data_IF_467844986078
#
_entry.id   IF_467844986078
#
_cell.length_a   1.000
_cell.length_b   1.000
_cell.length_c   1.000
_cell.angle_alpha   90.00
_cell.angle_beta   90.00
_cell.angle_gamma   90.00
#
_symmetry.space_group_name_H-M   'P 1'
#
loop_
_entity.id
_entity.type
_entity.pdbx_description
1 polymer ?
#
# COMPACT_ATOMS: atom_id res chain seq x y z
N UNK A 1 -38.94 -23.33 -4.55
CA UNK A 1 -37.95 -22.81 -3.46
C UNK A 1 -37.88 -21.75 -3.20
N UNK A 2 -38.51 -20.77 -2.46
CA UNK A 2 -38.91 -19.68 -2.15
C UNK A 2 -37.48 -18.90 -1.43
N UNK A 3 -36.35 -18.34 -2.25
CA UNK A 3 -34.68 -18.30 -1.99
C UNK A 3 -35.55 -16.86 -1.10
N UNK A 4 -35.30 -16.65 0.19
CA UNK A 4 -36.04 -15.58 0.89
C UNK A 4 -34.70 -14.83 0.22
N UNK A 5 -35.38 -13.32 0.34
CA UNK A 5 -34.54 -12.25 0.12
C UNK A 5 -33.42 -12.00 1.45
N UNK A 6 -32.52 -11.97 1.55
CA UNK A 6 -31.64 -12.04 2.49
C UNK A 6 -31.23 -11.13 3.16
N UNK A 7 -31.97 -9.92 2.58
CA UNK A 7 -31.39 -7.99 3.44
C UNK A 7 -32.91 -8.42 4.38
N UNK A 8 -32.63 -7.58 5.14
CA UNK A 8 -33.14 -7.28 6.96
C UNK A 8 -34.26 -6.75 6.35
N UNK A 9 -35.64 -7.08 7.07
CA UNK A 9 -36.95 -6.20 6.88
C UNK A 9 -36.41 -4.41 7.22
N UNK A 10 -36.88 -3.58 6.67
CA UNK A 10 -36.29 -2.65 7.03
C UNK A 10 -37.32 -1.86 7.77
N UNK A 11 -38.10 -2.13 8.44
CA UNK A 11 -39.00 -1.61 9.71
C UNK A 11 -38.64 -2.30 10.43
N UNK A 12 -37.43 -3.44 10.36
CA UNK A 12 -37.08 -4.15 11.68
C UNK A 12 -35.58 -4.15 12.31
N UNK A 13 -34.65 -3.54 11.13
CA UNK A 13 -33.41 -2.95 11.32
C UNK A 13 -33.48 -1.83 12.11
N UNK A 14 -32.05 -2.28 13.23
CA UNK A 14 -31.64 -1.25 14.42
C UNK A 14 -31.12 -0.26 13.33
N UNK A 15 -31.49 1.00 14.10
CA UNK A 15 -30.52 2.38 13.36
C UNK A 15 -30.97 2.80 12.26
N UNK A 16 -31.78 2.28 11.21
CA UNK A 16 -32.55 2.66 10.10
C UNK A 16 -33.72 3.57 10.75
N UNK A 17 -33.79 4.66 10.12
CA UNK A 17 -34.99 5.54 9.97
C UNK A 17 -35.80 5.11 8.79
N UNK A 18 -37.36 5.15 9.00
CA UNK A 18 -38.48 4.95 8.19
C UNK A 18 -38.17 5.79 6.93
N UNK A 19 -37.75 5.45 5.84
CA UNK A 19 -36.94 5.91 4.64
C UNK A 19 -35.77 5.33 4.26
N UNK A 20 -35.18 4.55 5.07
CA UNK A 20 -33.90 3.90 5.08
C UNK A 20 -32.63 4.66 4.66
N UNK A 21 -32.62 5.79 5.82
CA UNK A 21 -31.33 6.40 6.42
C UNK A 21 -30.93 5.58 7.21
N UNK A 22 -30.06 6.08 8.04
CA UNK A 22 -29.39 6.12 9.21
C UNK A 22 -28.80 7.32 9.79
N UNK A 23 -28.98 7.27 10.76
CA UNK A 23 -28.56 8.70 11.52
C UNK A 23 -27.46 9.04 11.21
N UNK A 24 -27.17 10.65 10.93
CA UNK A 24 -25.47 10.83 10.98
C UNK A 24 -24.62 10.53 12.31
N UNK A 25 -23.88 9.64 11.99
CA UNK A 25 -22.91 8.81 13.31
C UNK A 25 -22.97 7.67 12.96
N UNK A 26 -23.84 6.78 12.95
CA UNK A 26 -24.11 5.27 12.52
C UNK A 26 -23.33 4.57 11.51
N UNK A 27 -22.90 5.57 10.34
CA UNK A 27 -21.66 5.57 9.32
C UNK A 27 -20.49 6.17 10.90
N UNK A 28 -19.28 5.23 10.67
CA UNK A 28 -18.11 5.74 11.38
C UNK A 28 -17.78 6.66 10.84
N UNK A 29 -17.66 8.12 11.37
CA UNK A 29 -16.80 9.11 10.87
C UNK A 29 -15.74 8.81 9.38
N UNK A 30 -15.83 9.17 8.44
CA UNK A 30 -15.66 9.23 7.32
C UNK A 30 -14.22 8.69 7.40
N UNK A 31 -12.97 7.38 7.01
CA UNK A 31 -12.23 7.06 8.06
C UNK A 31 -11.21 7.97 7.43
N UNK A 32 -10.30 8.55 8.13
CA UNK A 32 -10.06 9.89 7.75
C UNK A 32 -8.51 9.25 7.09
N UNK A 33 -8.75 9.14 5.84
CA UNK A 33 -8.03 9.06 4.87
C UNK A 33 -6.50 8.46 5.18
N UNK A 34 -5.71 7.32 5.87
CA UNK A 34 -4.37 7.79 6.03
C UNK A 34 -3.64 8.69 6.28
N UNK A 35 -3.89 9.95 6.74
CA UNK A 35 -2.82 11.17 7.23
C UNK A 35 -2.17 10.66 8.16
N UNK A 36 -2.50 9.75 8.90
CA UNK A 36 -1.70 8.98 10.04
C UNK A 36 -1.02 7.96 9.89
N UNK A 37 -0.88 7.49 8.78
CA UNK A 37 -0.22 6.12 8.37
C UNK A 37 1.26 6.46 7.73
N UNK A 38 2.16 7.72 7.77
CA UNK A 38 3.11 7.77 8.14
C UNK A 38 4.13 7.10 9.16
N UNK A 39 5.40 6.84 9.22
CA UNK A 39 6.04 6.27 10.06
C UNK A 39 6.16 7.21 10.88
N UNK A 40 5.77 6.75 11.87
CA UNK A 40 6.10 7.22 13.69
C UNK A 40 7.07 7.73 13.91
N UNK A 41 7.93 7.02 12.74
CA UNK A 41 9.66 7.11 13.68
C UNK A 41 10.53 7.66 11.80
N UNK A 42 11.34 8.42 12.16
CA UNK A 42 12.25 8.68 10.93
C UNK A 42 13.05 7.31 10.74
N UNK A 43 12.76 7.03 9.35
CA UNK A 43 13.94 5.48 9.00
C UNK A 43 14.88 5.78 9.07
N UNK A 44 15.80 5.20 9.38
CA UNK A 44 17.60 4.82 9.40
C UNK A 44 18.33 5.19 8.41
N UNK A 45 18.90 6.51 8.53
CA UNK A 45 19.41 7.18 7.45
C UNK A 45 20.65 6.25 6.97
N UNK A 46 21.14 6.27 5.73
CA UNK A 46 22.95 5.67 5.31
C UNK A 46 22.97 4.42 5.05
N UNK A 47 21.34 3.49 4.52
CA UNK A 47 21.81 2.37 4.17
C UNK A 47 21.82 2.38 2.56
N UNK A 48 21.80 3.46 1.64
CA UNK A 48 21.88 3.26 0.04
C UNK A 48 23.62 2.99 -0.03
N UNK A 49 24.07 3.56 1.02
CA UNK A 49 25.87 3.37 0.40
C UNK A 49 26.43 2.08 0.14
N UNK A 50 26.19 1.45 0.78
CA UNK A 50 26.29 -0.34 0.89
C UNK A 50 26.40 -0.93 -0.35
N UNK A 51 24.93 -0.92 -0.81
CA UNK A 51 24.24 -1.51 -1.67
C UNK A 51 24.94 -0.59 -3.46
N UNK A 52 24.89 0.67 -3.36
CA UNK A 52 25.55 1.73 -3.94
C UNK A 52 26.77 1.32 -4.75
N UNK A 53 27.89 1.20 -3.38
CA UNK A 53 28.85 0.89 -3.84
C UNK A 53 29.31 -0.83 -4.08
N UNK A 54 28.67 -2.01 -4.05
CA UNK A 54 28.52 -3.13 -4.73
C UNK A 54 28.03 -3.22 -6.23
N UNK A 55 27.04 -2.11 -6.70
CA UNK A 55 26.68 -1.94 -7.91
C UNK A 55 27.41 -1.62 -8.59
N UNK A 56 28.03 -0.73 -8.26
CA UNK A 56 29.39 0.40 -8.58
C UNK A 56 30.45 -0.73 -9.11
N UNK A 57 31.12 -1.48 -8.23
CA UNK A 57 32.27 -2.10 -8.54
C UNK A 57 31.66 -3.04 -9.34
N UNK A 58 30.39 -3.85 -9.26
CA UNK A 58 30.23 -5.33 -10.41
C UNK A 58 30.11 -4.57 -11.61
N UNK A 59 29.79 -3.44 -11.97
CA UNK A 59 29.33 -2.63 -13.17
C UNK A 59 31.02 -2.44 -13.89
N UNK A 60 31.63 -1.47 -13.12
CA UNK A 60 33.20 -1.39 -13.57
C UNK A 60 33.57 -2.60 -14.03
N UNK A 61 33.59 -4.15 -13.09
CA UNK A 61 34.30 -5.31 -13.26
C UNK A 61 33.45 -5.66 -14.80
N UNK A 62 32.55 -5.57 -14.89
CA UNK A 62 32.01 -6.01 -15.82
C UNK A 62 32.14 -4.96 -17.30
N UNK A 63 31.59 -3.64 -17.05
CA UNK A 63 32.59 -2.81 -18.13
C UNK A 63 34.34 -3.09 -18.64
N UNK A 64 35.01 -3.58 -17.15
CA UNK A 64 36.88 -3.76 -17.76
C UNK A 64 36.77 -5.27 -18.53
N UNK A 65 35.81 -6.38 -18.14
CA UNK A 65 35.61 -7.15 -18.78
C UNK A 65 35.37 -6.97 -20.48
N UNK A 66 34.40 -6.08 -20.95
CA UNK A 66 33.77 -6.08 -22.19
C UNK A 66 35.23 -5.14 -22.95
N UNK A 67 35.80 -4.34 -22.78
CA UNK A 67 37.19 -3.35 -22.56
C UNK A 67 37.55 -4.54 -22.94
N UNK A 68 38.43 -5.46 -22.47
CA UNK A 68 39.72 -6.48 -22.49
C UNK A 68 38.92 -7.34 -23.80
N UNK A 69 38.17 -7.81 -23.75
CA UNK A 69 37.29 -8.26 -24.80
C UNK A 69 37.56 -7.61 -26.06
N UNK A 70 37.26 -6.72 -26.35
CA UNK A 70 37.17 -5.63 -27.82
C UNK A 70 38.47 -4.88 -27.80
N UNK A 71 39.38 -5.49 -26.96
CA UNK A 71 40.87 -4.89 -27.19
C UNK A 71 41.77 -5.91 -27.63
N UNK A 72 41.20 -7.37 -26.94
CA UNK A 72 42.27 -8.94 -27.18
C UNK A 72 41.73 -9.44 -28.53
N UNK A 73 40.11 -9.58 -28.47
CA UNK A 73 39.87 -10.30 -29.88
C UNK A 73 39.17 -9.62 -30.99
#
# INVERSE_FOLDING_TARGET
MNIGNPDPDPRNTPGLEPGGSVPAGETPPAEGSTSEAGPRHAPPRGWAAGPLIAIVTVAVVVAAFFLAYALLL
#
